data_IF_589332886964
#
_entry.id   IF_589332886964
#
_cell.length_a   1.000
_cell.length_b   1.000
_cell.length_c   1.000
_cell.angle_alpha   90.00
_cell.angle_beta   90.00
_cell.angle_gamma   90.00
#
_symmetry.space_group_name_H-M   'P 1'
#
loop_
_entity.id
_entity.type
_entity.pdbx_description
1 polymer ?
#
# COMPACT_ATOMS: atom_id res chain seq x y z
N UNK A 1 8.19 -8.50 19.08
CA UNK A 1 6.97 -7.38 18.90
C UNK A 1 5.63 -8.01 18.76
N UNK A 2 4.80 -7.94 19.22
CA UNK A 2 3.19 -8.53 18.49
C UNK A 2 2.72 -8.06 17.12
N UNK A 3 1.68 -8.38 16.62
CA UNK A 3 1.50 -7.43 15.82
C UNK A 3 1.01 -6.32 15.69
N UNK A 4 -0.07 -6.31 16.91
CA UNK A 4 -0.51 -5.31 17.25
C UNK A 4 0.34 -4.19 17.68
N UNK A 5 1.41 -4.56 18.36
CA UNK A 5 2.73 -3.61 18.63
C UNK A 5 3.30 -2.99 17.62
N UNK A 6 3.20 -3.96 16.49
CA UNK A 6 3.79 -3.27 15.56
C UNK A 6 3.05 -2.50 14.92
N UNK A 7 1.75 -2.72 14.59
CA UNK A 7 1.02 -2.06 13.61
C UNK A 7 0.68 -0.38 14.65
N UNK A 8 0.52 -0.71 15.64
CA UNK A 8 0.60 0.35 16.84
C UNK A 8 1.68 1.51 16.38
N UNK A 9 2.84 0.69 16.75
CA UNK A 9 4.34 2.03 16.22
C UNK A 9 4.18 2.52 14.90
N UNK A 10 3.60 2.23 14.29
CA UNK A 10 3.85 2.17 12.40
C UNK A 10 2.95 3.41 12.21
N UNK A 11 2.06 3.35 13.40
CA UNK A 11 0.85 4.23 13.38
C UNK A 11 0.66 5.44 14.58
N UNK A 12 1.65 5.66 15.37
CA UNK A 12 2.01 6.20 16.61
C UNK A 12 1.52 7.32 16.24
N UNK A 13 1.35 8.37 17.02
CA UNK A 13 1.15 9.47 17.11
C UNK A 13 1.74 10.42 16.31
N UNK A 14 1.85 11.58 15.66
CA UNK A 14 2.75 12.15 14.66
C UNK A 14 3.44 11.20 13.97
N UNK A 15 3.39 10.18 13.25
CA UNK A 15 4.51 9.37 12.25
C UNK A 15 3.51 8.94 11.34
N UNK A 16 4.06 8.73 10.55
CA UNK A 16 3.88 8.27 8.95
C UNK A 16 4.38 7.32 8.41
N UNK A 17 3.72 6.89 7.51
CA UNK A 17 4.55 5.55 7.03
C UNK A 17 5.16 6.16 5.74
N UNK A 18 6.34 5.99 5.36
CA UNK A 18 7.05 6.29 3.93
C UNK A 18 6.87 5.27 2.44
N UNK A 19 6.41 5.48 2.11
CA UNK A 19 6.40 5.02 0.80
C UNK A 19 7.63 4.97 -0.07
N UNK A 20 8.63 3.90 -0.24
CA UNK A 20 10.07 4.13 -0.98
C UNK A 20 9.85 3.04 -2.15
N UNK A 21 8.48 2.04 -2.43
CA UNK A 21 8.21 0.60 -3.09
C UNK A 21 8.12 1.20 -4.35
N UNK A 22 8.62 2.26 -4.72
CA UNK A 22 8.09 2.17 -6.34
C UNK A 22 8.89 1.53 -6.82
N UNK A 23 8.03 0.64 -8.07
CA UNK A 23 8.89 -0.12 -9.00
C UNK A 23 9.96 0.31 -9.89
N UNK A 24 10.82 -0.97 -10.73
CA UNK A 24 11.76 -0.30 -11.58
C UNK A 24 11.23 1.15 -12.44
N UNK A 25 10.19 0.74 -13.09
CA UNK A 25 9.66 1.00 -14.05
C UNK A 25 9.00 2.65 -13.69
N UNK A 26 8.35 2.70 -12.19
CA UNK A 26 7.82 3.65 -11.93
C UNK A 26 9.06 4.97 -11.54
N UNK A 27 10.29 4.38 -11.03
CA UNK A 27 11.04 5.33 -10.48
C UNK A 27 11.87 5.51 -12.25
N UNK A 28 11.60 4.80 -12.95
CA UNK A 28 12.20 4.92 -14.10
C UNK A 28 11.67 6.60 -14.82
N UNK A 29 10.18 6.66 -14.81
CA UNK A 29 9.32 7.77 -14.78
C UNK A 29 9.92 9.38 -14.63
N UNK A 30 10.07 8.99 -13.17
CA UNK A 30 11.00 9.80 -12.12
C UNK A 30 12.07 10.76 -12.46
N UNK A 31 13.07 9.29 -12.68
CA UNK A 31 14.31 9.70 -12.72
C UNK A 31 14.41 10.48 -14.38
N UNK A 32 13.52 10.01 -15.54
CA UNK A 32 13.38 10.65 -16.92
C UNK A 32 13.53 12.21 -16.60
N UNK A 33 12.17 12.54 -15.95
CA UNK A 33 11.58 13.47 -15.91
C UNK A 33 13.08 15.14 -15.40
N UNK A 34 13.95 14.72 -14.53
CA UNK A 34 15.36 15.35 -14.12
C UNK A 34 16.15 14.83 -14.62
N UNK A 35 16.35 13.89 -15.85
CA UNK A 35 17.85 13.23 -16.39
C UNK A 35 18.67 12.47 -16.13
N UNK A 36 17.92 12.12 -15.07
CA UNK A 36 19.11 10.65 -14.54
C UNK A 36 18.73 9.76 -14.96
N UNK A 37 19.69 8.68 -14.92
CA UNK A 37 19.49 7.31 -15.30
C UNK A 37 19.46 6.68 -14.60
N UNK A 38 18.45 5.29 -14.69
CA UNK A 38 17.46 4.89 -14.37
C UNK A 38 18.80 3.07 -13.74
N UNK A 39 19.94 3.58 -12.75
CA UNK A 39 20.87 2.50 -12.35
C UNK A 39 20.41 2.23 -11.45
N UNK A 40 20.74 1.08 -10.89
CA UNK A 40 20.60 0.31 -9.90
C UNK A 40 20.70 1.40 -8.35
N UNK A 41 22.46 1.45 -8.62
CA UNK A 41 23.28 2.78 -7.96
C UNK A 41 22.66 3.90 -7.74
N UNK A 42 21.79 4.09 -8.34
CA UNK A 42 21.29 5.79 -8.67
C UNK A 42 19.69 6.01 -7.66
N UNK A 43 18.88 4.91 -7.95
CA UNK A 43 18.16 4.30 -7.36
C UNK A 43 18.32 3.73 -5.89
N UNK A 44 19.32 3.16 -5.42
CA UNK A 44 19.89 3.45 -3.98
C UNK A 44 20.01 4.46 -3.44
N UNK A 45 21.19 5.41 -3.92
CA UNK A 45 20.97 6.49 -3.88
C UNK A 45 20.29 7.64 -3.44
N UNK A 46 19.31 7.54 -4.53
CA UNK A 46 17.85 8.64 -4.13
C UNK A 46 16.70 7.60 -3.08
N UNK A 47 16.76 6.39 -2.85
CA UNK A 47 16.36 6.04 -1.39
C UNK A 47 16.96 6.43 -0.49
N UNK A 48 18.33 6.30 -0.30
CA UNK A 48 18.97 6.42 0.98
C UNK A 48 19.11 7.89 1.06
N UNK A 49 19.12 8.65 0.38
CA UNK A 49 18.77 9.80 0.79
C UNK A 49 17.48 10.38 1.63
N UNK A 50 16.65 10.04 1.25
CA UNK A 50 15.44 10.12 2.44
C UNK A 50 15.37 9.35 3.29
N UNK A 51 16.07 7.80 3.47
CA UNK A 51 16.27 7.33 4.75
C UNK A 51 17.76 7.98 5.59
N UNK A 52 18.54 8.73 5.37
CA UNK A 52 19.23 9.77 6.13
C UNK A 52 18.79 10.47 6.72
N UNK A 53 17.55 10.93 5.89
CA UNK A 53 17.20 12.45 6.86
C UNK A 53 17.00 12.42 8.34
N UNK A 54 17.33 13.66 8.52
CA UNK A 54 17.21 13.88 10.30
C UNK A 54 15.38 13.34 10.70
N UNK A 55 14.50 13.67 9.45
CA UNK A 55 13.04 13.87 10.03
C UNK A 55 12.88 12.66 9.76
N UNK A 56 13.79 11.22 9.34
CA UNK A 56 13.20 9.79 9.43
C UNK A 56 13.25 9.71 10.86
N UNK A 57 13.81 9.85 12.21
CA UNK A 57 13.34 10.04 13.75
C UNK A 57 12.07 10.01 14.18
N UNK A 58 12.00 11.68 13.56
CA UNK A 58 11.06 12.29 14.14
C UNK A 58 9.40 11.91 13.99
N UNK A 59 9.32 11.48 12.74
CA UNK A 59 8.02 11.60 11.44
C UNK A 59 8.09 10.51 11.35
N UNK A 60 8.96 9.49 11.52
CA UNK A 60 8.74 8.15 10.01
C UNK A 60 8.54 6.90 10.99
N UNK A 61 7.08 6.16 11.21
CA UNK A 61 6.92 4.83 12.25
C UNK A 61 7.48 3.58 10.91
N UNK A 62 7.10 4.06 9.85
CA UNK A 62 7.55 2.22 9.00
C UNK A 62 7.94 2.88 8.17
N UNK A 63 8.37 2.18 7.02
CA UNK A 63 8.92 2.44 5.39
C UNK A 63 8.65 0.87 4.54
N UNK A 64 8.20 1.46 3.51
CA UNK A 64 7.41 0.25 3.03
C UNK A 64 8.97 0.52 1.66
N UNK A 65 9.43 -0.41 1.09
CA UNK A 65 10.67 -1.02 0.43
C UNK A 65 10.50 -1.69 -0.74
N UNK A 66 10.94 -1.76 -1.79
CA UNK A 66 11.24 -2.56 -2.94
C UNK A 66 11.84 -4.02 -2.96
N UNK A 67 11.65 -5.05 -3.61
CA UNK A 67 12.50 -5.81 -3.59
C UNK A 67 13.93 -5.74 -3.96
N UNK A 68 14.39 -4.83 -4.78
CA UNK A 68 15.81 -4.49 -4.89
C UNK A 68 16.37 -4.11 -3.51
N UNK A 69 15.45 -3.13 -3.13
CA UNK A 69 16.26 -2.39 -2.22
C UNK A 69 16.68 -3.39 -0.90
N UNK A 70 15.37 -3.98 -0.51
CA UNK A 70 15.57 -4.63 1.10
C UNK A 70 16.93 -5.45 1.17
N UNK A 71 17.55 -5.78 -0.02
CA UNK A 71 18.67 -6.56 -0.68
C UNK A 71 19.65 -5.91 -0.57
N UNK A 72 19.48 -4.11 -0.77
CA UNK A 72 20.96 -3.66 -0.92
C UNK A 72 21.44 -3.34 0.51
N UNK A 73 23.04 -2.61 0.68
CA UNK A 73 23.59 -2.53 1.44
C UNK A 73 24.11 -1.00 0.74
N UNK A 74 23.69 0.00 2.19
CA UNK A 74 24.20 1.38 1.79
C UNK A 74 25.39 1.63 1.80
N UNK A 75 26.13 2.78 1.09
CA UNK A 75 27.79 3.09 0.86
C UNK A 75 28.12 3.25 2.53
N UNK A 76 27.11 3.24 3.59
CA UNK A 76 28.25 2.84 5.05
C UNK A 76 28.39 1.39 5.21
N UNK A 77 27.72 0.27 4.18
CA UNK A 77 28.04 -0.84 4.84
C UNK A 77 26.51 -1.60 5.62
N UNK A 78 25.94 -0.94 6.01
CA UNK A 78 24.70 -1.39 6.42
C UNK A 78 23.63 -1.50 5.52
N UNK A 79 23.29 -2.77 5.86
CA UNK A 79 21.72 -3.30 4.86
C UNK A 79 20.41 -2.02 5.02
N UNK A 80 19.71 -2.32 4.15
CA UNK A 80 18.81 -0.80 3.98
C UNK A 80 17.92 -1.19 5.17
N UNK A 81 17.41 -2.19 5.50
CA UNK A 81 16.70 -2.48 6.78
C UNK A 81 17.45 -2.24 8.41
N UNK A 82 18.48 -2.21 8.31
CA UNK A 82 19.04 -1.54 9.38
C UNK A 82 19.47 0.03 9.60
N UNK A 83 19.51 0.38 8.35
CA UNK A 83 19.47 1.65 8.83
C UNK A 83 18.53 2.47 9.15
N UNK A 84 16.98 1.85 8.62
CA UNK A 84 15.70 2.46 8.64
C UNK A 84 15.63 2.02 10.01
N UNK A 85 16.03 0.98 10.92
CA UNK A 85 15.94 0.76 12.49
C UNK A 85 16.33 1.48 13.03
N UNK A 86 17.38 1.86 12.74
CA UNK A 86 18.87 2.76 13.50
C UNK A 86 18.31 3.98 13.83
N UNK A 87 17.08 4.42 12.73
CA UNK A 87 16.24 5.53 13.12
C UNK A 87 14.65 5.24 13.65
N UNK A 88 15.05 4.41 14.03
CA UNK A 88 13.60 3.94 14.91
C UNK A 88 12.16 3.84 13.93
N UNK A 89 12.44 3.67 12.95
CA UNK A 89 11.56 3.11 12.17
C UNK A 89 11.51 1.63 11.48
N UNK A 90 10.13 1.22 11.18
CA UNK A 90 10.02 -0.56 10.93
C UNK A 90 10.14 -0.33 9.37
N UNK A 91 11.06 -1.35 9.02
CA UNK A 91 11.13 -1.77 7.96
C UNK A 91 10.06 -2.96 7.38
N UNK A 92 9.46 -2.49 5.86
CA UNK A 92 8.59 -3.02 5.65
C UNK A 92 8.63 -3.29 3.77
N UNK A 93 8.19 -3.81 3.55
CA UNK A 93 8.21 -4.40 1.82
C UNK A 93 6.88 -4.34 1.22
N UNK A 94 6.79 -3.96 -0.10
CA UNK A 94 5.78 -4.34 -0.71
C UNK A 94 5.91 -5.86 -1.88
N UNK A 95 4.96 -6.60 -1.42
CA UNK A 95 4.92 -8.10 -1.80
C UNK A 95 4.30 -8.16 -3.23
N UNK A 96 3.09 -7.45 -3.16
CA UNK A 96 2.40 -7.50 -4.65
C UNK A 96 3.17 -7.64 -6.22
N UNK A 97 3.01 -8.02 -6.92
CA UNK A 97 3.68 -8.39 -8.27
C UNK A 97 2.98 -7.56 -9.25
N UNK A 98 2.42 -6.28 -8.36
CA UNK A 98 1.14 -5.48 -9.72
C UNK A 98 -0.02 -5.85 -10.10
N UNK A 99 -0.97 -4.72 -10.66
CA UNK A 99 -1.95 -5.43 -11.00
C UNK A 99 -1.92 -5.82 -12.57
N UNK A 100 -2.65 -6.60 -13.09
CA UNK A 100 -2.31 -7.04 -14.39
C UNK A 100 -4.12 -7.11 -14.92
N UNK A 101 -4.61 -7.27 -16.84
CA UNK A 101 -5.72 -7.27 -16.83
C UNK A 101 -6.54 -8.17 -16.50
N UNK A 102 -7.90 -7.69 -15.56
CA UNK A 102 -8.54 -9.22 -15.03
C UNK A 102 -9.28 -9.86 -16.10
N UNK A 103 -8.77 -11.11 -16.26
CA UNK A 103 -9.74 -11.96 -16.93
C UNK A 103 -11.35 -11.97 -17.96
N UNK A 104 -11.73 -11.73 -18.57
CA UNK A 104 -13.28 -11.33 -18.29
C UNK A 104 -13.73 -9.71 -18.45
N UNK A 105 -12.65 -9.29 -18.28
CA UNK A 105 -13.01 -7.52 -18.35
C UNK A 105 -11.78 -6.91 -18.85
N UNK A 106 -12.61 -5.86 -19.76
CA UNK A 106 -11.43 -4.86 -20.56
C UNK A 106 -10.72 -3.46 -20.12
N UNK A 107 -11.16 -3.32 -19.09
CA UNK A 107 -10.69 -2.46 -18.13
C UNK A 107 -9.86 -2.15 -16.86
N UNK A 108 -10.60 -3.58 -16.08
CA UNK A 108 -10.30 -3.85 -14.97
C UNK A 108 -8.79 -4.54 -14.62
N UNK A 109 -8.54 -3.99 -13.25
CA UNK A 109 -7.08 -5.72 -13.03
C UNK A 109 -7.22 -6.26 -11.85
N UNK A 110 -6.74 -6.90 -11.85
CA UNK A 110 -6.51 -8.23 -10.79
C UNK A 110 -5.25 -7.83 -10.18
N UNK A 111 -4.87 -7.73 -8.86
CA UNK A 111 -3.27 -7.75 -8.63
C UNK A 111 -2.82 -8.88 -8.66
N UNK A 112 -1.90 -9.66 -8.58
CA UNK A 112 -0.83 -10.83 -8.87
C UNK A 112 0.30 -10.39 -7.50
N UNK A 113 0.63 -11.70 -7.33
CA UNK A 113 1.83 -12.05 -6.27
C UNK A 113 1.03 -13.16 -5.67
N UNK A 114 0.11 -13.54 -4.94
CA UNK A 114 -0.16 -14.75 -4.11
C UNK A 114 0.90 -16.01 -3.96
N UNK A 115 1.59 -16.88 -5.60
CA UNK A 115 1.86 -17.74 -6.16
C UNK A 115 3.57 -17.36 -5.66
N UNK A 116 3.70 -18.35 -4.79
CA UNK A 116 5.25 -18.33 -3.86
C UNK A 116 5.35 -17.23 -2.50
N UNK A 117 4.76 -16.74 -2.18
CA UNK A 117 4.10 -15.48 -1.46
C UNK A 117 4.93 -16.02 0.09
N UNK A 118 4.14 -17.10 0.57
CA UNK A 118 4.87 -17.88 1.79
C UNK A 118 6.27 -17.75 1.72
N UNK A 119 7.14 -18.18 0.92
CA UNK A 119 8.49 -18.43 1.02
C UNK A 119 9.08 -17.09 0.51
N UNK A 120 8.84 -16.24 0.16
CA UNK A 120 9.01 -14.62 0.02
C UNK A 120 8.69 -13.90 1.28
N UNK A 121 7.81 -14.07 1.69
CA UNK A 121 7.36 -13.69 3.08
C UNK A 121 8.58 -14.33 4.18
N UNK A 122 9.20 -15.48 3.96
CA UNK A 122 10.04 -15.92 4.83
C UNK A 122 10.95 -14.89 4.95
N UNK A 123 12.03 -15.14 3.72
CA UNK A 123 12.78 -14.57 2.90
C UNK A 123 12.91 -12.59 3.41
N UNK A 124 11.92 -12.04 3.10
CA UNK A 124 11.73 -11.01 3.55
C UNK A 124 11.50 -10.81 5.10
N UNK A 125 11.22 -11.82 5.86
CA UNK A 125 11.20 -11.12 7.78
C UNK A 125 12.69 -11.49 8.26
N UNK A 126 13.17 -12.38 7.55
CA UNK A 126 14.82 -12.62 7.70
C UNK A 126 15.55 -11.69 7.20
N UNK A 127 15.09 -10.77 6.56
CA UNK A 127 15.77 -9.37 6.02
C UNK A 127 15.25 -8.12 6.93
N UNK A 128 14.69 -8.62 7.63
CA UNK A 128 14.13 -7.51 8.44
C UNK A 128 12.84 -7.00 8.60
N UNK A 129 12.08 -7.32 7.26
CA UNK A 129 10.87 -6.63 7.42
C UNK A 129 10.00 -7.11 8.17
N UNK A 130 9.58 -6.44 8.85
CA UNK A 130 8.20 -6.65 9.87
C UNK A 130 6.83 -6.22 9.69
N UNK A 131 6.22 -5.45 8.63
CA UNK A 131 4.93 -5.49 7.86
C UNK A 131 5.36 -5.29 6.20
N UNK A 132 4.00 -5.72 5.60
CA UNK A 132 4.37 -5.47 3.86
C UNK A 132 3.42 -4.66 3.28
N UNK A 133 2.80 -4.53 2.56
CA UNK A 133 1.99 -3.78 1.40
C UNK A 133 1.53 -4.65 0.29
N UNK A 134 0.38 -4.99 0.03
CA UNK A 134 -0.55 -5.38 -1.35
C UNK A 134 -1.26 -4.25 -1.21
N UNK A 135 -0.83 -3.50 -2.74
CA UNK A 135 -2.20 -2.78 -3.36
C UNK A 135 -3.01 -3.42 -4.53
N UNK A 136 -4.80 -3.08 -4.25
CA UNK A 136 -5.50 -3.56 -4.83
C UNK A 136 -6.16 -1.86 -5.79
N UNK A 137 -6.44 -1.79 -6.95
CA UNK A 137 -6.87 -0.78 -7.72
C UNK A 137 -8.20 -0.92 -8.11
N UNK A 138 -9.55 0.19 -8.67
CA UNK A 138 -10.20 0.14 -8.95
C UNK A 138 -10.34 1.08 -9.72
N UNK A 139 -10.78 1.40 -11.13
CA UNK A 139 -11.46 1.90 -11.49
C UNK A 139 -12.72 2.65 -11.33
N UNK A 140 -13.44 3.42 -11.85
CA UNK A 140 -14.62 4.31 -11.79
C UNK A 140 -14.52 4.65 -12.96
N UNK A 141 -16.05 3.92 -13.37
CA UNK A 141 -16.61 4.18 -14.53
C UNK A 141 -18.37 3.88 -14.90
N UNK A 142 -18.86 3.88 -16.32
CA UNK A 142 -20.19 3.62 -16.31
C UNK A 142 -20.85 2.10 -15.67
N UNK A 143 -19.99 1.36 -15.69
CA UNK A 143 -20.07 -0.23 -15.50
C UNK A 143 -19.17 -0.96 -14.45
N UNK A 144 -18.05 -0.11 -14.25
CA UNK A 144 -16.75 -0.40 -13.03
C UNK A 144 -16.87 0.16 -11.86
N UNK A 145 -16.48 0.01 -10.76
CA UNK A 145 -15.85 -1.39 -10.54
C UNK A 145 -16.99 -2.25 -10.76
N UNK A 146 -16.89 -3.58 -11.35
CA UNK A 146 -17.53 -4.91 -11.52
C UNK A 146 -17.88 -5.89 -10.17
N UNK A 147 -18.40 -6.54 -9.99
CA UNK A 147 -18.41 -7.43 -8.79
C UNK A 147 -17.59 -8.33 -8.93
N UNK A 148 -17.25 -8.76 -9.81
CA UNK A 148 -16.09 -9.38 -10.37
C UNK A 148 -14.69 -9.29 -9.74
N UNK A 149 -14.55 -7.90 -10.19
CA UNK A 149 -13.47 -7.02 -9.89
C UNK A 149 -13.28 -6.80 -8.05
N UNK A 150 -14.44 -6.50 -7.75
CA UNK A 150 -14.16 -5.95 -6.33
C UNK A 150 -14.21 -7.37 -5.58
N UNK A 151 -15.03 -8.50 -5.51
CA UNK A 151 -14.81 -9.69 -5.13
C UNK A 151 -13.28 -10.55 -5.58
N UNK A 152 -12.74 -10.38 -6.70
CA UNK A 152 -11.21 -11.01 -7.22
C UNK A 152 -10.56 -10.17 -6.16
N UNK A 153 -10.39 -8.96 -6.16
CA UNK A 153 -8.87 -8.19 -5.26
C UNK A 153 -9.46 -8.23 -3.96
N UNK A 154 -10.52 -8.48 -3.37
CA UNK A 154 -10.93 -8.36 -1.84
C UNK A 154 -10.37 -9.82 -1.21
N UNK A 155 -10.72 -10.91 -1.99
CA UNK A 155 -10.25 -12.18 -2.14
C UNK A 155 -8.40 -12.08 -1.85
N UNK A 156 -7.67 -11.62 -2.82
CA UNK A 156 -6.75 -11.60 -3.13
C UNK A 156 -5.69 -10.60 -1.80
N UNK A 157 -6.53 -9.95 -1.33
CA UNK A 157 -6.00 -8.96 -0.21
C UNK A 157 -6.01 -9.90 0.44
N UNK A 158 -7.35 -10.54 0.88
CA UNK A 158 -7.55 -11.49 2.44
C UNK A 158 -6.52 -12.55 2.79
N UNK A 159 -6.71 -13.37 1.32
CA UNK A 159 -5.51 -14.41 1.47
C UNK A 159 -4.25 -14.03 1.50
N UNK A 160 -3.38 -12.71 0.98
CA UNK A 160 -2.63 -11.73 1.19
C UNK A 160 -2.09 -11.67 2.86
N UNK A 161 -3.20 -11.10 3.26
CA UNK A 161 -3.28 -10.67 4.98
C UNK A 161 -2.83 -11.56 5.77
N UNK A 162 -3.90 -12.98 5.49
CA UNK A 162 -3.97 -13.93 6.41
C UNK A 162 -2.29 -14.75 6.02
N UNK A 163 -1.57 -15.15 4.96
CA UNK A 163 -0.40 -15.19 4.71
C UNK A 163 0.63 -14.21 5.74
N UNK A 164 0.72 -13.36 5.53
CA UNK A 164 1.30 -11.82 6.01
C UNK A 164 1.36 -12.33 7.81
N UNK A 165 0.35 -12.54 8.20
CA UNK A 165 0.10 -12.75 9.94
C UNK A 165 0.51 -13.70 9.94
N UNK A 166 0.51 -14.89 9.47
CA UNK A 166 1.34 -16.51 9.42
C UNK A 166 2.63 -16.10 9.60
N UNK A 167 3.55 -15.72 8.67
CA UNK A 167 4.41 -15.38 8.53
C UNK A 167 5.00 -14.08 9.76
N UNK A 168 4.44 -13.87 10.81
CA UNK A 168 4.57 -12.60 11.92
C UNK A 168 4.54 -11.32 11.71
N UNK A 169 3.90 -10.86 10.43
CA UNK A 169 4.33 -9.70 10.05
C UNK A 169 2.89 -9.12 10.05
N UNK A 170 2.71 -7.19 9.75
CA UNK A 170 1.56 -6.98 9.44
C UNK A 170 1.39 -6.38 8.33
N UNK A 171 0.06 -6.53 7.68
CA UNK A 171 -0.09 -6.36 5.94
C UNK A 171 -0.74 -5.30 6.17
N UNK A 172 -0.46 -4.30 5.13
CA UNK A 172 -0.82 -2.72 5.03
C UNK A 172 -1.94 -3.58 3.64
N UNK A 173 -3.34 -3.16 3.72
CA UNK A 173 -4.31 -3.47 3.22
C UNK A 173 -4.73 -2.11 2.41
N UNK A 174 -4.58 -2.45 1.16
CA UNK A 174 -4.38 -1.36 0.48
C UNK A 174 -5.55 -1.21 -0.83
N UNK A 175 -7.16 -1.14 -0.62
CA UNK A 175 -8.10 -1.37 -2.00
C UNK A 175 -8.23 -0.04 -2.15
N UNK A 176 -7.19 0.27 -3.23
CA UNK A 176 -7.47 2.02 -3.67
C UNK A 176 -8.41 2.29 -4.77
N UNK A 177 -9.20 2.84 -4.43
CA UNK A 177 -10.04 3.97 -5.49
C UNK A 177 -9.72 4.16 -6.33
N UNK A 178 -9.84 4.51 -7.53
CA UNK A 178 -8.60 5.28 -7.98
C UNK A 178 -9.23 6.61 -8.40
N UNK A 179 -8.88 7.84 -8.72
CA UNK A 179 -9.24 9.65 -8.95
C UNK A 179 -9.60 9.67 -10.26
N UNK A 180 -9.00 8.79 -11.03
CA UNK A 180 -9.03 8.83 -12.19
C UNK A 180 -10.63 8.59 -13.29
N UNK A 181 -10.52 9.73 -14.22
CA UNK A 181 -12.17 9.66 -14.43
C UNK A 181 -12.80 10.74 -14.26
N UNK A 182 -14.08 10.70 -14.37
CA UNK A 182 -15.23 11.76 -14.27
C UNK A 182 -16.40 11.81 -13.41
N UNK A 183 -15.85 10.79 -12.63
CA UNK A 183 -16.98 10.58 -11.72
C UNK A 183 -17.39 11.40 -10.15
N UNK A 184 -18.23 11.95 -9.72
CA UNK A 184 -18.64 12.74 -9.05
C UNK A 184 -17.98 12.32 -7.49
N UNK A 185 -18.14 13.15 -6.41
CA UNK A 185 -17.62 13.00 -4.87
C UNK A 185 -18.76 11.44 -4.05
N UNK A 186 -19.88 11.47 -5.18
CA UNK A 186 -21.27 10.58 -4.43
C UNK A 186 -20.62 9.10 -4.81
N UNK A 187 -20.37 9.35 -6.05
CA UNK A 187 -20.34 7.95 -6.81
C UNK A 187 -18.66 7.16 -6.26
N UNK A 188 -17.87 8.21 -5.47
CA UNK A 188 -16.59 8.09 -5.31
C UNK A 188 -17.16 7.21 -3.80
N UNK A 189 -17.91 8.28 -3.00
CA UNK A 189 -18.63 7.08 -2.24
C UNK A 189 -18.86 5.84 -1.70
N UNK A 190 -19.38 5.79 -2.90
CA UNK A 190 -20.44 5.12 -3.06
C UNK A 190 -19.43 3.40 -3.12
N UNK A 191 -19.06 3.68 -4.47
CA UNK A 191 -17.61 2.49 -4.75
C UNK A 191 -16.40 2.31 -3.51
N UNK A 192 -16.43 3.36 -2.98
CA UNK A 192 -15.34 2.89 -1.81
C UNK A 192 -16.55 2.51 -0.45
N UNK A 193 -17.45 2.50 0.33
CA UNK A 193 -18.06 1.98 0.70
C UNK A 193 -18.15 0.17 0.10
N UNK A 194 -18.60 -0.11 -1.27
CA UNK A 194 -18.66 -1.35 -1.41
C UNK A 194 -17.23 -2.22 -1.80
N UNK A 195 -15.83 -1.51 -1.98
CA UNK A 195 -14.84 -1.86 -1.74
C UNK A 195 -14.27 -2.70 -0.21
N UNK A 196 -15.09 -1.40 0.56
CA UNK A 196 -14.32 -1.72 1.59
C UNK A 196 -15.38 -2.72 2.42
N UNK A 197 -16.52 -2.45 2.37
CA UNK A 197 -17.37 -3.88 2.75
C UNK A 197 -16.92 -5.33 2.15
N UNK A 198 -17.06 -5.34 1.41
CA UNK A 198 -16.38 -6.63 0.60
C UNK A 198 -14.66 -7.21 1.19
N UNK A 199 -14.02 -5.98 1.22
CA UNK A 199 -12.77 -6.41 1.94
C UNK A 199 -12.67 -6.32 2.95
N UNK A 200 -13.51 -5.79 4.06
CA UNK A 200 -13.21 -6.57 5.53
C UNK A 200 -14.25 -8.16 5.88
N UNK A 201 -15.49 -8.33 5.01
CA UNK A 201 -15.98 -9.16 4.49
C UNK A 201 -14.90 -10.57 4.41
N UNK A 202 -14.16 -10.43 3.33
CA UNK A 202 -13.19 -11.18 2.82
C UNK A 202 -11.96 -11.73 4.13
N UNK A 203 -11.48 -10.51 4.43
CA UNK A 203 -10.61 -10.76 5.94
C UNK A 203 -11.30 -11.44 6.69
N UNK A 204 -12.55 -11.14 7.02
CA UNK A 204 -12.97 -11.95 8.42
C UNK A 204 -13.28 -13.48 7.80
N UNK A 205 -13.68 -13.82 6.82
CA UNK A 205 -13.64 -15.19 6.11
C UNK A 205 -12.24 -16.10 5.81
N UNK A 206 -11.17 -15.32 6.11
CA UNK A 206 -9.75 -15.56 6.20
C UNK A 206 -9.38 -15.78 7.62
N UNK A 207 -9.96 -14.84 8.56
CA UNK A 207 -9.75 -14.92 9.85
C UNK A 207 -8.71 -14.17 10.24
N UNK A 208 -8.52 -13.19 9.54
CA UNK A 208 -7.23 -12.36 9.68
C UNK A 208 -7.27 -11.18 10.92
N UNK A 209 -6.83 -11.20 11.79
CA UNK A 209 -6.66 -10.50 13.13
C UNK A 209 -6.95 -9.09 12.51
N UNK A 210 -7.87 -8.55 12.66
CA UNK A 210 -7.82 -6.79 12.09
C UNK A 210 -6.76 -5.81 12.82
N UNK A 211 -6.90 -6.33 14.16
CA UNK A 211 -6.05 -5.45 14.90
C UNK A 211 -4.10 -5.65 14.92
N UNK A 212 -4.47 -6.65 14.12
CA UNK A 212 -3.00 -6.79 13.61
C UNK A 212 -2.51 -6.39 11.99
N UNK A 213 -3.49 -5.56 11.54
CA UNK A 213 -3.40 -5.03 10.23
C UNK A 213 -3.43 -3.17 10.13
N UNK A 214 -2.93 -2.73 9.42
CA UNK A 214 -3.27 -1.56 8.91
C UNK A 214 -3.72 -1.13 7.27
N UNK A 215 -4.76 -0.51 7.77
CA UNK A 215 -5.36 0.28 6.39
C UNK A 215 -5.14 1.28 5.73
N UNK A 216 -4.36 0.70 4.38
CA UNK A 216 -4.03 2.18 3.75
C UNK A 216 -5.64 3.07 2.60
N UNK A 217 -6.34 3.32 2.60
CA UNK A 217 -7.58 3.72 2.07
C UNK A 217 -7.19 4.68 1.10
N UNK A 218 -8.23 4.88 0.12
CA UNK A 218 -8.25 6.34 -0.73
C UNK A 218 -9.02 7.34 -0.01
N UNK A 219 -8.58 8.58 -0.25
CA UNK A 219 -9.87 9.72 -0.07
C UNK A 219 -11.41 9.39 -1.15
N UNK A 220 -12.05 9.97 -0.72
CA UNK A 220 -13.49 9.85 -0.99
C UNK A 220 -13.61 11.58 -2.03
N UNK A 221 -12.75 11.39 -3.00
CA UNK A 221 -12.78 12.96 -3.81
C UNK A 221 -13.56 12.68 -5.19
N UNK A 222 -13.73 13.52 -5.97
CA UNK A 222 -14.32 13.45 -7.23
C UNK A 222 -13.11 13.21 -8.41
N UNK A 223 -13.30 12.62 -9.09
CA UNK A 223 -12.35 12.19 -10.29
C UNK A 223 -11.78 13.52 -11.30
N UNK A 224 -10.39 13.28 -11.50
CA UNK A 224 -9.55 14.10 -12.30
C UNK A 224 -10.45 15.11 -13.22
N UNK A 225 -11.12 14.79 -14.08
CA UNK A 225 -12.30 14.90 -15.05
C UNK A 225 -13.19 15.63 -14.49
N UNK A 226 -14.07 15.38 -13.52
CA UNK A 226 -14.94 16.14 -13.07
C UNK A 226 -15.31 17.20 -13.08
N UNK A 227 -16.27 17.65 -13.89
CA UNK A 227 -16.49 19.15 -14.10
C UNK A 227 -16.61 20.05 -12.57
N UNK A 228 -17.46 19.05 -11.41
CA UNK A 228 -17.81 19.73 -10.53
C UNK A 228 -16.91 19.44 -9.20
N UNK A 229 -16.18 20.10 -8.81
CA UNK A 229 -15.10 19.84 -8.02
C UNK A 229 -15.36 20.26 -6.61
N UNK A 230 -14.99 19.52 -5.45
CA UNK A 230 -15.34 19.12 -4.40
C UNK A 230 -14.18 20.54 -3.66
N UNK A 231 -14.58 21.03 -2.19
CA UNK A 231 -13.70 21.65 -1.90
C UNK A 231 -13.00 20.33 -0.51
N UNK A 232 -11.58 21.23 0.39
CA UNK A 232 -11.16 20.27 0.76
C UNK A 232 -12.06 19.60 1.99
N UNK A 233 -12.91 20.88 2.70
CA UNK A 233 -13.57 20.53 3.63
C UNK A 233 -14.74 19.28 3.39
N UNK A 234 -15.09 19.47 2.40
CA UNK A 234 -16.67 18.41 1.46
C UNK A 234 -15.52 16.94 1.43
N UNK A 235 -14.66 16.91 1.14
CA UNK A 235 -13.26 15.65 0.91
C UNK A 235 -13.02 15.18 1.99
N UNK A 236 -12.84 15.52 3.49
CA UNK A 236 -12.30 15.70 4.78
C UNK A 236 -13.59 14.45 5.34
N UNK A 237 -14.78 15.76 5.57
CA UNK A 237 -15.90 15.05 5.66
C UNK A 237 -16.68 13.91 4.98
N UNK A 238 -16.86 13.67 3.73
CA UNK A 238 -16.79 12.50 3.15
C UNK A 238 -16.18 11.19 3.16
N UNK A 239 -14.84 11.41 2.92
CA UNK A 239 -13.49 10.70 3.63
C UNK A 239 -13.63 9.87 5.15
N UNK A 240 -13.72 10.85 5.92
CA UNK A 240 -13.73 10.65 7.89
C UNK A 240 -15.55 10.03 7.53
N UNK A 241 -16.47 9.85 7.21
CA UNK A 241 -18.11 9.59 7.02
C UNK A 241 -17.85 8.26 6.07
N UNK A 242 -16.90 7.98 5.19
CA UNK A 242 -17.03 6.59 4.61
C UNK A 242 -16.22 5.89 5.55
N UNK A 243 -15.62 6.16 5.94
CA UNK A 243 -14.54 4.99 6.76
C UNK A 243 -14.85 5.11 8.01
N UNK A 244 -15.95 5.57 8.57
CA UNK A 244 -16.20 5.54 10.51
C UNK A 244 -17.24 4.65 10.12
N UNK A 245 -18.01 4.23 9.09
CA UNK A 245 -18.86 3.42 8.95
C UNK A 245 -18.67 2.16 8.04
N UNK A 246 -17.31 2.26 7.60
CA UNK A 246 -17.26 1.22 6.69
C UNK A 246 -16.01 0.07 6.98
N UNK A 247 -15.65 1.02 8.45
CA UNK A 247 -14.05 0.30 8.73
C UNK A 247 -14.48 -0.56 10.51
N UNK A 248 -14.44 -1.30 11.14
CA UNK A 248 -14.35 -1.89 11.72
C UNK A 248 -13.54 -1.52 13.38
#
# INVERSE_FOLDING_TARGET
MTLYEIAKKMCAKGKGILAADESTGTIAKRFKSINVENLEKNRLIFRQTLFNAGAMKDYIGGVILFDETIKQKTTLGLTVPELISKHGAIPGIKVDKGAKPLAGSSEETITEGLDGLRERLKEYYDLGARFTKWRAVYNIGEKYPSSQSIKSNAHALARYAALVQEAQMVPIVEPEVLMDGSHDIEKCYQVTTNVLNECYNELEIHKVDLKGTVLKPNMVIPGSHCKNKSNSEEIAKKTLDCLKKNVP
#
